data_IF_331564132367
#
_entry.id   IF_331564132367
#
_cell.length_a   1.000
_cell.length_b   1.000
_cell.length_c   1.000
_cell.angle_alpha   90.00
_cell.angle_beta   90.00
_cell.angle_gamma   90.00
#
_symmetry.space_group_name_H-M   'P 1'
#
loop_
_entity.id
_entity.type
_entity.pdbx_description
1 polymer ?
#
# COMPACT_ATOMS: atom_id res chain seq x y z
N UNK A 1 7.00 6.06 5.14
CA UNK A 1 7.26 5.04 4.17
C UNK A 1 6.72 6.29 2.80
N UNK A 2 8.12 5.65 1.64
CA UNK A 2 8.21 6.00 0.36
C UNK A 2 7.11 5.47 -0.42
N UNK A 3 6.26 5.73 -0.88
CA UNK A 3 4.89 5.24 -1.89
C UNK A 3 5.75 4.56 -3.51
N UNK A 4 6.19 3.91 -4.06
CA UNK A 4 6.31 3.28 -5.54
C UNK A 4 5.06 3.06 -5.76
N UNK A 5 5.59 1.97 -6.21
CA UNK A 5 4.18 0.38 -6.63
C UNK A 5 2.83 0.28 -6.23
N UNK A 6 3.37 0.81 -4.85
CA UNK A 6 1.95 0.57 -3.55
C UNK A 6 1.81 -0.77 -3.28
N UNK A 7 3.04 -1.71 -3.64
CA UNK A 7 2.68 -3.19 -3.06
C UNK A 7 2.73 -3.25 -1.83
N UNK A 8 3.26 -2.86 -1.38
CA UNK A 8 4.40 -3.41 0.01
C UNK A 8 4.04 -2.44 1.23
N UNK A 9 2.73 -1.31 0.73
CA UNK A 9 2.12 -0.60 1.57
C UNK A 9 1.15 -0.73 1.96
N UNK A 10 0.74 -1.10 3.56
CA UNK A 10 -0.35 -1.03 3.55
C UNK A 10 -1.39 0.36 4.04
N UNK A 11 -2.34 0.71 2.95
CA UNK A 11 -2.87 1.84 3.19
C UNK A 11 -3.65 2.42 4.29
N UNK A 12 -3.94 1.64 4.96
CA UNK A 12 -4.65 1.82 7.22
C UNK A 12 -3.31 2.43 7.81
N UNK A 13 -2.14 1.49 7.40
CA UNK A 13 -1.76 1.25 8.57
C UNK A 13 0.22 1.75 8.30
N UNK A 14 0.48 1.96 7.59
CA UNK A 14 1.57 2.38 6.82
C UNK A 14 1.90 4.12 6.86
N UNK A 15 2.86 4.91 7.31
CA UNK A 15 2.53 6.45 7.31
C UNK A 15 3.31 6.89 5.97
N UNK A 16 2.06 6.90 4.95
CA UNK A 16 2.37 7.04 3.66
C UNK A 16 1.74 8.23 2.90
N UNK A 17 0.83 8.70 4.19
CA UNK A 17 0.01 9.98 3.74
C UNK A 17 0.55 11.21 4.60
N UNK A 18 0.95 12.51 4.52
CA UNK A 18 1.40 13.62 5.30
C UNK A 18 0.28 13.43 6.31
N UNK A 19 -1.30 12.79 6.57
CA UNK A 19 -1.79 12.58 7.85
C UNK A 19 -0.34 11.43 8.95
N UNK A 20 -0.03 10.81 8.25
CA UNK A 20 0.84 9.44 8.76
C UNK A 20 -0.02 8.94 8.75
N UNK A 21 -0.56 7.94 9.77
CA UNK A 21 -1.10 6.69 9.84
C UNK A 21 -2.61 6.83 9.61
N UNK A 22 -3.62 6.47 8.40
CA UNK A 22 -4.81 6.88 8.33
C UNK A 22 -5.49 6.13 9.41
N UNK A 23 -5.54 5.10 9.65
CA UNK A 23 -5.84 3.95 10.85
C UNK A 23 -6.10 4.86 12.47
N UNK A 24 -5.01 5.40 12.68
CA UNK A 24 -5.04 5.90 14.36
C UNK A 24 -6.17 7.78 13.75
N UNK A 25 -5.79 7.96 12.56
CA UNK A 25 -6.33 9.84 12.25
C UNK A 25 -8.04 9.36 11.76
N UNK A 26 -8.35 8.37 10.97
CA UNK A 26 -9.86 8.08 10.97
C UNK A 26 -10.33 7.02 11.57
N UNK A 27 -9.98 6.15 12.50
CA UNK A 27 -10.35 4.59 12.88
C UNK A 27 -10.93 3.86 12.38
N UNK A 28 -11.60 2.68 13.47
CA UNK A 28 -12.51 2.01 12.07
C UNK A 28 -13.44 2.64 10.73
N UNK A 29 -13.88 3.75 11.38
CA UNK A 29 -15.03 3.70 10.57
C UNK A 29 -14.29 4.30 9.36
N UNK A 30 -12.96 4.98 9.47
CA UNK A 30 -12.45 5.51 7.74
C UNK A 30 -12.58 4.25 7.12
N UNK A 31 -12.55 2.84 7.24
CA UNK A 31 -12.51 1.95 6.13
C UNK A 31 -13.87 2.07 5.36
N UNK A 32 -15.05 1.95 6.01
CA UNK A 32 -16.07 2.19 5.89
C UNK A 32 -16.55 3.25 5.00
N UNK A 33 -15.63 4.66 5.82
CA UNK A 33 -16.44 5.52 5.29
C UNK A 33 -15.74 5.95 3.16
N UNK A 34 -14.41 5.51 3.15
CA UNK A 34 -13.69 5.37 2.20
C UNK A 34 -14.50 4.16 1.41
N UNK A 35 -14.72 2.75 1.60
CA UNK A 35 -15.18 1.77 1.24
C UNK A 35 -13.68 1.22 0.88
N UNK A 36 -12.59 1.36 1.68
CA UNK A 36 -11.33 0.59 1.10
C UNK A 36 -11.21 -0.63 2.46
N UNK A 37 -11.22 -2.01 2.16
CA UNK A 37 -10.50 -2.56 2.91
C UNK A 37 -9.61 -2.40 3.61
N UNK A 38 -9.40 -3.21 4.95
CA UNK A 38 -8.83 -2.37 6.20
C UNK A 38 -7.45 -2.95 6.05
N UNK A 39 -6.89 -4.04 5.26
CA UNK A 39 -5.69 -4.83 4.68
C UNK A 39 -5.26 -4.68 3.36
N UNK A 40 -6.02 -3.76 2.92
CA UNK A 40 -5.75 -3.30 1.79
C UNK A 40 -4.53 -2.25 1.26
N UNK A 41 -3.52 -3.11 0.59
CA UNK A 41 -2.11 -2.05 0.21
C UNK A 41 -2.37 -1.11 -1.16
N UNK A 42 -1.80 0.10 -1.19
CA UNK A 42 -1.97 0.95 -2.30
C UNK A 42 -2.06 1.03 -3.20
N UNK A 43 -1.15 -0.14 -3.84
CA UNK A 43 -1.59 -0.72 -5.19
C UNK A 43 -2.81 -0.79 -5.42
N UNK A 44 -3.43 -2.09 -4.56
CA UNK A 44 -5.10 -2.30 -4.75
C UNK A 44 -5.78 -0.83 -4.89
N UNK A 45 -5.49 -0.12 -3.90
CA UNK A 45 -6.52 0.79 -3.86
C UNK A 45 -6.30 1.87 -5.00
N UNK A 46 -5.44 2.20 -5.29
CA UNK A 46 -5.14 2.90 -7.12
C UNK A 46 -5.73 2.17 -8.19
N UNK A 47 -5.50 0.54 -8.50
CA UNK A 47 -5.96 -0.25 -9.46
C UNK A 47 -7.25 -0.34 -9.17
N UNK A 48 -8.29 0.47 -8.39
CA UNK A 48 -9.34 -0.44 -7.91
C UNK A 48 -9.89 1.51 -8.17
N UNK A 49 -9.19 2.65 -7.80
CA UNK A 49 -10.10 4.05 -7.84
C UNK A 49 -10.88 4.36 -8.87
N UNK A 50 -10.11 3.97 -10.15
CA UNK A 50 -11.28 4.01 -11.21
C UNK A 50 -13.00 3.35 -11.22
N UNK A 51 -12.93 2.31 -10.58
CA UNK A 51 -14.20 1.42 -10.11
C UNK A 51 -14.72 2.45 -8.84
N UNK A 52 -13.76 2.71 -7.68
CA UNK A 52 -14.41 3.49 -6.92
C UNK A 52 -14.25 4.71 -6.97
N UNK A 53 -16.25 5.21 -7.54
CA UNK A 53 -16.26 6.68 -7.80
C UNK A 53 -15.90 7.44 -7.13
N UNK A 54 -14.73 8.79 -6.57
CA UNK A 54 -14.35 9.46 -6.39
C UNK A 54 -15.35 10.44 -5.55
N UNK A 55 -15.80 9.74 -4.20
CA UNK A 55 -16.74 10.40 -3.54
C UNK A 55 -16.31 11.95 -2.86
N UNK A 56 -17.03 13.11 -2.96
CA UNK A 56 -17.06 14.11 -2.24
C UNK A 56 -17.53 13.94 -1.14
N UNK A 57 -17.02 13.37 0.42
CA UNK A 57 -17.36 13.75 1.33
C UNK A 57 -17.50 15.18 2.15
N UNK A 58 -18.55 14.41 3.28
CA UNK A 58 -18.92 15.58 4.32
C UNK A 58 -17.68 16.32 4.75
N UNK A 59 -17.10 14.99 5.32
CA UNK A 59 -15.57 15.03 6.30
C UNK A 59 -14.59 15.73 5.60
N UNK A 60 -13.92 16.92 5.41
CA UNK A 60 -13.18 17.13 4.67
C UNK A 60 -11.56 16.34 4.42
N UNK A 61 -11.33 15.60 5.98
CA UNK A 61 -9.99 14.86 6.19
C UNK A 61 -10.27 13.74 4.98
N UNK A 62 -11.61 13.43 4.78
CA UNK A 62 -11.51 12.18 4.23
C UNK A 62 -11.48 12.71 2.78
N UNK A 63 -11.79 13.88 1.98
CA UNK A 63 -11.55 14.57 0.70
C UNK A 63 -10.03 14.87 0.66
N UNK A 64 -8.96 15.36 1.75
CA UNK A 64 -7.69 15.29 1.50
C UNK A 64 -6.99 14.04 1.48
N UNK A 65 -8.13 12.85 2.09
CA UNK A 65 -7.34 11.53 1.45
C UNK A 65 -7.32 11.44 0.13
N UNK A 66 -8.76 11.50 -0.28
CA UNK A 66 -9.43 10.98 -1.83
C UNK A 66 -8.07 11.58 -2.61
N UNK A 67 -7.80 13.36 -2.40
CA UNK A 67 -6.92 13.77 -3.25
C UNK A 67 -5.30 13.12 -2.86
N UNK A 68 -4.77 12.75 -2.23
CA UNK A 68 -3.63 12.19 -1.77
C UNK A 68 -3.59 11.10 -2.89
N UNK A 69 -4.79 9.76 -2.73
CA UNK A 69 -4.55 8.70 -3.67
C UNK A 69 -4.60 9.54 -5.08
N UNK A 70 -5.49 10.51 -5.53
CA UNK A 70 -5.48 10.78 -6.88
C UNK A 70 -3.96 11.31 -7.48
N UNK A 71 -2.86 12.51 -6.08
CA UNK A 71 -1.69 12.51 -6.32
C UNK A 71 -0.56 11.27 -6.83
N UNK A 72 -0.63 10.32 -5.79
CA UNK A 72 0.00 8.86 -6.31
C UNK A 72 -0.47 8.20 -7.64
N UNK A 73 -1.70 8.35 -8.15
CA UNK A 73 -2.45 7.76 -9.22
C UNK A 73 -1.86 8.79 -10.76
N UNK A 74 -1.56 9.45 -10.57
CA UNK A 74 -0.58 10.88 -11.47
C UNK A 74 0.90 10.55 -11.57
N UNK A 75 1.16 10.11 -10.58
CA UNK A 75 3.01 9.40 -10.53
C UNK A 75 3.16 8.02 -10.56
N UNK A 76 2.58 7.40 -11.60
CA UNK A 76 3.24 5.94 -10.85
C UNK A 76 4.24 5.66 -11.23
N UNK A 77 4.87 4.51 -10.10
CA UNK A 77 5.98 4.31 -10.13
C UNK A 77 6.26 2.69 -10.27
N UNK A 78 6.71 1.77 -10.81
CA UNK A 78 7.43 0.46 -11.40
C UNK A 78 8.04 0.36 -9.75
N UNK A 79 8.86 0.72 -9.11
CA UNK A 79 9.60 0.77 -8.18
C UNK A 79 9.18 -0.25 -6.98
N UNK A 80 10.02 -0.80 -6.30
CA UNK A 80 9.42 -1.17 -4.82
C UNK A 80 9.28 -0.07 -4.11
N UNK A 81 8.51 -0.40 -2.99
CA UNK A 81 8.43 0.79 -2.13
C UNK A 81 9.52 0.76 -0.96
N UNK A 82 9.75 2.17 -0.58
CA UNK A 82 11.04 2.09 0.37
C UNK A 82 10.33 2.60 1.75
N UNK A 83 10.84 2.17 3.04
CA UNK A 83 10.67 2.70 4.15
C UNK A 83 11.56 2.94 4.91
N UNK A 84 10.88 4.73 4.85
CA UNK A 84 11.59 5.62 5.60
C UNK A 84 12.99 5.87 6.74
N UNK A 85 12.29 5.01 7.27
CA UNK A 85 12.35 4.02 8.48
C UNK A 85 13.75 3.60 8.89
N UNK A 86 14.85 4.04 8.28
CA UNK A 86 16.56 3.64 9.03
C UNK A 86 17.79 5.03 8.22
N UNK A 87 17.97 5.72 9.09
CA UNK A 87 18.99 5.99 9.05
C UNK A 87 19.41 6.66 11.00
N UNK A 88 19.63 5.14 11.71
CA UNK A 88 20.91 5.72 12.52
C UNK A 88 21.63 4.98 12.34
N UNK A 89 22.96 4.99 12.38
CA UNK A 89 24.34 4.68 11.45
C UNK A 89 24.49 3.04 12.23
N UNK A 90 24.63 2.44 10.85
CA UNK A 90 25.91 1.53 11.16
C UNK A 90 25.73 0.40 10.75
N UNK A 91 24.49 -0.53 10.65
CA UNK A 91 24.40 -2.24 10.56
C UNK A 91 23.27 -1.62 9.30
N UNK A 92 23.70 -3.04 7.99
CA UNK A 92 23.39 -3.54 7.23
C UNK A 92 22.20 -4.88 7.36
N UNK A 93 21.06 -4.45 7.68
CA UNK A 93 19.99 -5.43 7.80
C UNK A 93 19.48 -6.03 6.63
N UNK A 94 19.95 -6.76 6.22
CA UNK A 94 19.71 -7.88 5.07
C UNK A 94 19.08 -9.40 5.40
N UNK A 95 17.80 -8.72 4.34
CA UNK A 95 16.37 -10.38 5.21
C UNK A 95 15.73 -9.53 6.34
N UNK A 96 14.45 -9.11 6.13
CA UNK A 96 13.39 -10.41 5.52
C UNK A 96 12.01 -9.99 5.25
N UNK A 97 12.57 -9.89 3.98
CA UNK A 97 11.08 -10.67 2.99
C UNK A 97 11.60 -11.92 2.48
N UNK A 98 10.05 -12.87 3.18
CA UNK A 98 10.21 -14.44 2.45
C UNK A 98 9.57 -14.21 1.40
N UNK A 99 10.53 -13.99 0.30
CA UNK A 99 9.66 -14.23 -1.56
C UNK A 99 9.24 -15.92 -1.23
N UNK A 100 7.96 -15.52 -0.98
CA UNK A 100 6.87 -16.61 -1.55
C UNK A 100 7.05 -17.28 -2.37
N UNK A 101 7.92 -17.45 -3.19
CA UNK A 101 8.24 -18.20 -4.67
C UNK A 101 7.05 -19.85 -4.20
N UNK A 102 5.72 -19.87 -4.44
CA UNK A 102 5.64 -21.01 -4.76
C UNK A 102 6.00 -21.78 -5.93
N UNK A 103 7.57 -22.05 -6.17
CA UNK A 103 7.70 -23.24 -7.10
C UNK A 103 8.15 -24.71 -6.63
N UNK A 104 6.88 -25.62 -6.72
CA UNK A 104 7.04 -26.86 -6.59
C UNK A 104 5.89 -27.37 -7.23
N UNK A 105 5.99 -28.39 -8.12
CA UNK A 105 6.83 -29.59 -8.63
C UNK A 105 7.23 -30.24 -9.92
N UNK A 106 8.14 -30.06 -9.88
CA UNK A 106 8.81 -31.60 -10.75
C UNK A 106 7.46 -32.34 -11.95
N UNK A 107 7.90 -32.40 -12.94
CA UNK A 107 8.58 -33.11 -13.66
C UNK A 107 8.72 -34.52 -13.52
N UNK A 108 6.94 -34.96 -13.77
CA UNK A 108 7.20 -36.00 -13.40
C UNK A 108 7.39 -36.89 -14.91
N UNK A 109 8.80 -37.65 -15.09
CA UNK A 109 8.66 -38.63 -15.97
C UNK A 109 8.98 -38.59 -17.38
N UNK A 110 10.10 -38.63 -18.16
CA UNK A 110 10.42 -39.16 -19.20
C UNK A 110 11.81 -39.96 -18.62
N UNK A 111 11.01 -41.04 -18.91
CA UNK A 111 12.29 -42.32 -19.15
C UNK A 111 11.75 -43.79 -18.66
N UNK A 112 11.61 -44.52 -19.83
CA UNK A 112 11.43 -45.91 -20.10
C UNK A 112 9.77 -45.98 -20.17
#
# INVERSE_FOLDING_TARGET
MEVRNGQNTLFWHDNWSKFGCLKEVLGDRGCIALGILDQAVVADVLGNQRRRRRRRHRENLLNEVEAEIDSLQSAPSLEEDFPLWKQKEGVHAGGLFLKKNMAAASLWLLSM
#
